data_IF_386679384493
#
_entry.id   IF_386679384493
#
_cell.length_a   1.000
_cell.length_b   1.000
_cell.length_c   1.000
_cell.angle_alpha   90.00
_cell.angle_beta   90.00
_cell.angle_gamma   90.00
#
_symmetry.space_group_name_H-M   'P 1'
#
loop_
_entity.id
_entity.type
_entity.pdbx_description
1 polymer ?
#
# COMPACT_ATOMS: atom_id res chain seq x y z
N UNK A 1 -58.97 -39.32 -36.41
CA UNK A 1 -59.27 -38.54 -35.70
C UNK A 1 -58.73 -38.85 -34.60
N UNK A 2 -57.43 -39.02 -34.17
CA UNK A 2 -56.89 -38.71 -32.88
C UNK A 2 -56.45 -37.72 -32.29
N UNK A 3 -57.23 -37.36 -31.11
CA UNK A 3 -56.30 -36.58 -30.62
C UNK A 3 -55.44 -36.55 -29.35
N UNK A 4 -54.22 -36.63 -29.56
CA UNK A 4 -52.98 -36.55 -28.91
C UNK A 4 -53.38 -35.22 -27.58
N UNK A 5 -53.35 -36.07 -26.55
CA UNK A 5 -53.24 -34.72 -25.14
C UNK A 5 -52.32 -35.11 -24.77
N UNK A 6 -51.73 -33.55 -25.19
CA UNK A 6 -50.67 -33.00 -25.27
C UNK A 6 -50.49 -32.88 -23.72
N UNK A 7 -49.90 -33.66 -22.48
CA UNK A 7 -50.18 -33.78 -21.24
C UNK A 7 -48.66 -32.56 -21.01
N UNK A 8 -48.53 -31.81 -20.50
CA UNK A 8 -47.92 -30.91 -19.71
C UNK A 8 -46.78 -31.23 -19.56
N UNK A 9 -45.10 -31.54 -19.82
CA UNK A 9 -44.70 -31.75 -19.38
C UNK A 9 -44.05 -30.63 -18.28
N UNK A 10 -44.31 -30.70 -17.10
CA UNK A 10 -43.95 -29.81 -16.14
C UNK A 10 -42.71 -30.33 -15.77
N UNK A 11 -41.32 -29.76 -16.70
CA UNK A 11 -39.68 -30.43 -16.55
C UNK A 11 -40.01 -29.62 -14.82
N UNK A 12 -40.15 -30.01 -14.30
CA UNK A 12 -39.56 -29.61 -12.56
C UNK A 12 -37.76 -29.50 -12.31
N UNK A 13 -37.59 -28.00 -12.40
CA UNK A 13 -36.10 -27.69 -12.28
C UNK A 13 -35.35 -28.13 -11.19
N UNK A 14 -35.84 -29.53 -10.56
CA UNK A 14 -35.38 -29.94 -9.41
C UNK A 14 -33.78 -31.18 -9.51
N UNK A 15 -33.08 -30.21 -10.59
CA UNK A 15 -31.63 -30.66 -10.21
C UNK A 15 -31.02 -29.85 -9.71
N UNK A 16 -30.06 -30.24 -8.76
CA UNK A 16 -29.30 -29.53 -7.88
C UNK A 16 -27.56 -29.53 -8.45
N UNK A 17 -27.68 -29.05 -9.86
CA UNK A 17 -26.79 -28.01 -10.63
C UNK A 17 -26.72 -26.69 -10.23
N UNK A 18 -26.31 -26.08 -9.08
CA UNK A 18 -26.02 -24.44 -9.27
C UNK A 18 -24.96 -23.72 -10.01
N UNK A 19 -25.43 -23.30 -11.25
CA UNK A 19 -25.21 -22.66 -12.83
C UNK A 19 -24.45 -21.66 -11.91
N UNK A 20 -25.08 -20.73 -11.06
CA UNK A 20 -24.91 -19.45 -9.96
C UNK A 20 -23.12 -18.41 -9.86
N UNK A 21 -23.15 -20.48 -9.34
CA UNK A 21 -20.88 -20.39 -8.89
C UNK A 21 -19.98 -19.87 -10.35
N UNK A 22 -20.74 -20.69 -11.33
CA UNK A 22 -19.99 -19.97 -12.72
C UNK A 22 -19.98 -18.57 -13.20
N UNK A 23 -21.25 -18.09 -12.90
CA UNK A 23 -21.46 -16.51 -13.75
C UNK A 23 -21.04 -16.15 -12.42
N UNK A 24 -21.06 -15.76 -10.98
CA UNK A 24 -20.09 -14.90 -10.09
C UNK A 24 -18.85 -15.07 -9.90
N UNK A 25 -18.33 -16.43 -10.13
CA UNK A 25 -16.88 -16.72 -10.46
C UNK A 25 -16.18 -15.72 -12.22
N UNK A 26 -17.23 -15.86 -13.51
CA UNK A 26 -17.02 -14.42 -14.52
C UNK A 26 -16.87 -12.78 -14.18
N UNK A 27 -18.29 -12.81 -13.33
CA UNK A 27 -18.19 -11.47 -12.52
C UNK A 27 -16.43 -10.68 -11.82
N UNK A 28 -16.61 -11.97 -10.95
CA UNK A 28 -14.85 -11.71 -10.41
C UNK A 28 -13.76 -11.59 -11.35
N UNK A 29 -13.79 -12.58 -12.61
CA UNK A 29 -12.21 -12.22 -13.40
C UNK A 29 -12.81 -10.95 -14.04
N UNK A 30 -13.89 -10.49 -14.91
CA UNK A 30 -14.25 -9.41 -15.34
C UNK A 30 -13.67 -8.29 -14.43
N UNK A 31 -14.03 -8.33 -13.13
CA UNK A 31 -13.70 -7.10 -12.04
C UNK A 31 -11.75 -6.93 -12.10
N UNK A 32 -11.56 -8.24 -11.75
CA UNK A 32 -9.92 -8.05 -12.17
C UNK A 32 -9.31 -7.23 -13.05
N UNK A 33 -9.76 -7.97 -13.78
CA UNK A 33 -9.20 -7.62 -15.62
C UNK A 33 -9.56 -5.85 -15.75
N UNK A 34 -10.69 -5.10 -15.08
CA UNK A 34 -11.17 -4.05 -14.89
C UNK A 34 -9.74 -2.98 -14.27
N UNK A 35 -9.64 -3.79 -13.36
CA UNK A 35 -8.43 -2.94 -11.89
C UNK A 35 -7.47 -3.17 -12.36
N UNK A 36 -7.25 -4.29 -13.12
CA UNK A 36 -5.72 -4.25 -13.43
C UNK A 36 -5.37 -3.44 -14.75
N UNK A 37 -6.26 -3.28 -15.74
CA UNK A 37 -6.58 -2.43 -16.41
C UNK A 37 -6.02 -0.43 -15.71
N UNK A 38 -6.90 -0.48 -15.05
CA UNK A 38 -6.56 0.64 -13.86
C UNK A 38 -5.22 0.77 -13.69
N UNK A 39 -4.84 -0.32 -13.12
CA UNK A 39 -3.00 -0.04 -12.46
C UNK A 39 -1.86 0.09 -13.52
N UNK A 40 -2.08 -0.59 -14.59
CA UNK A 40 -1.15 -0.74 -15.54
C UNK A 40 -1.33 0.45 -16.23
N UNK A 41 -2.30 1.35 -16.41
CA UNK A 41 -2.09 3.12 -16.81
C UNK A 41 -1.20 3.63 -15.56
N UNK A 42 -1.87 3.47 -14.10
CA UNK A 42 -0.90 4.16 -13.37
C UNK A 42 0.72 3.73 -13.79
N UNK A 43 1.19 2.37 -13.72
CA UNK A 43 2.32 1.91 -13.84
C UNK A 43 3.55 1.74 -14.83
N UNK A 44 2.62 2.08 -16.20
CA UNK A 44 3.26 2.17 -17.37
C UNK A 44 5.02 3.09 -17.03
N UNK A 45 4.24 4.55 -16.97
CA UNK A 45 5.21 5.20 -16.66
C UNK A 45 6.71 5.02 -15.60
N UNK A 46 6.86 4.02 -15.36
CA UNK A 46 7.47 3.93 -14.01
C UNK A 46 9.15 3.36 -14.24
N UNK A 47 8.56 2.07 -15.81
CA UNK A 47 10.21 1.86 -15.86
C UNK A 47 11.00 2.70 -16.56
N UNK A 48 10.59 3.79 -17.73
CA UNK A 48 10.95 4.81 -18.50
C UNK A 48 11.65 5.81 -17.10
N UNK A 49 10.79 6.13 -16.44
CA UNK A 49 11.22 7.25 -15.03
C UNK A 49 12.11 6.67 -14.34
N UNK A 50 12.06 5.47 -14.14
CA UNK A 50 13.25 4.71 -13.44
C UNK A 50 14.36 4.40 -13.71
N UNK A 51 15.18 4.07 -15.34
CA UNK A 51 16.34 4.32 -15.38
C UNK A 51 16.83 5.48 -15.35
N UNK A 52 15.34 6.61 -15.79
CA UNK A 52 16.26 7.48 -16.41
C UNK A 52 16.53 8.25 -15.11
N UNK A 53 15.86 8.05 -13.64
CA UNK A 53 16.35 9.05 -12.68
C UNK A 53 17.47 8.31 -11.75
N UNK A 54 17.35 6.47 -11.76
CA UNK A 54 18.61 6.25 -11.52
C UNK A 54 20.03 6.54 -11.82
N UNK A 55 20.26 7.04 -13.73
CA UNK A 55 21.21 7.79 -14.80
C UNK A 55 21.36 9.44 -14.09
N UNK A 56 20.48 10.37 -13.92
CA UNK A 56 20.10 11.25 -13.42
C UNK A 56 20.71 11.48 -12.28
N UNK A 57 20.40 10.69 -10.89
CA UNK A 57 20.70 10.84 -9.97
C UNK A 57 22.31 10.20 -9.53
N UNK A 58 23.15 9.82 -10.49
CA UNK A 58 24.10 9.09 -10.07
C UNK A 58 24.80 10.13 -11.28
N UNK A 59 24.66 10.70 -11.85
CA UNK A 59 25.35 11.75 -12.66
C UNK A 59 25.82 13.24 -11.97
N UNK A 60 24.17 13.44 -11.46
CA UNK A 60 24.48 14.54 -10.32
C UNK A 60 25.31 14.28 -8.98
N UNK A 61 25.25 13.45 -8.17
CA UNK A 61 26.22 12.91 -7.29
C UNK A 61 28.01 13.18 -8.01
N UNK A 62 28.12 12.52 -9.16
CA UNK A 62 29.20 12.47 -9.68
C UNK A 62 29.45 13.87 -10.12
N UNK A 63 28.87 14.84 -10.51
CA UNK A 63 29.05 16.21 -10.75
C UNK A 63 29.36 16.81 -9.86
N UNK A 64 28.40 16.66 -8.82
CA UNK A 64 28.70 17.33 -7.20
C UNK A 64 29.92 16.89 -6.67
N UNK A 65 30.40 15.89 -6.81
CA UNK A 65 31.63 15.41 -6.40
C UNK A 65 32.66 16.73 -5.37
N UNK A 66 33.52 16.63 -6.75
CA UNK A 66 34.63 17.83 -6.75
C UNK A 66 34.11 18.61 -5.46
N UNK A 67 32.86 19.57 -6.30
CA UNK A 67 32.39 20.72 -5.37
C UNK A 67 31.91 20.16 -3.10
N UNK A 68 31.54 19.33 -2.95
CA UNK A 68 31.29 18.77 -1.94
C UNK A 68 32.56 18.72 -0.68
N UNK A 69 33.45 17.75 -2.25
CA UNK A 69 34.91 17.52 -1.21
C UNK A 69 35.47 18.78 -1.12
N UNK A 70 35.37 19.85 -2.00
CA UNK A 70 35.94 21.32 -1.29
C UNK A 70 35.24 22.04 -0.69
N UNK A 71 34.12 21.82 -0.33
CA UNK A 71 33.26 22.39 0.65
C UNK A 71 33.65 21.89 1.89
N UNK A 72 33.82 20.67 1.61
CA UNK A 72 34.07 20.09 3.08
C UNK A 72 35.30 20.63 3.81
N UNK A 73 36.28 20.13 2.94
CA UNK A 73 37.60 21.01 3.60
C UNK A 73 38.06 22.17 3.74
N UNK A 74 37.05 23.16 2.86
CA UNK A 74 37.10 25.04 3.25
C UNK A 74 36.56 25.06 5.16
N UNK A 75 35.64 24.26 5.17
CA UNK A 75 35.00 23.54 6.47
C UNK A 75 35.61 23.61 7.47
N UNK A 76 36.43 22.58 7.41
CA UNK A 76 37.44 22.30 8.06
C UNK A 76 38.68 23.27 8.38
N UNK A 77 38.51 24.27 7.52
CA UNK A 77 39.60 25.68 7.62
C UNK A 77 38.77 26.61 8.25
N UNK A 78 37.17 26.70 8.23
CA UNK A 78 36.54 27.61 8.64
C UNK A 78 36.31 27.14 10.40
N UNK A 79 36.25 26.15 10.65
CA UNK A 79 36.44 25.29 12.31
C UNK A 79 37.88 25.48 12.67
N UNK A 80 38.65 25.31 12.17
CA UNK A 80 39.98 25.54 12.49
C UNK A 80 39.93 27.40 12.87
N UNK A 81 39.44 28.35 12.16
CA UNK A 81 39.41 29.58 12.36
C UNK A 81 38.32 30.05 13.47
N UNK A 82 37.43 29.08 13.79
CA UNK A 82 36.63 29.58 14.83
C UNK A 82 36.83 28.86 16.28
N UNK A 83 38.25 28.10 16.34
CA UNK A 83 38.78 28.08 17.53
C UNK A 83 38.79 28.77 18.68
N UNK A 84 39.13 30.14 18.14
CA UNK A 84 39.11 31.18 18.54
C UNK A 84 37.93 31.20 20.05
N UNK A 85 36.78 30.73 19.60
CA UNK A 85 35.68 30.42 20.51
C UNK A 85 35.93 29.82 21.73
N UNK A 86 35.38 29.58 22.91
CA UNK A 86 35.77 28.77 24.15
C UNK A 86 35.00 27.31 23.90
N UNK A 87 35.44 26.38 24.51
CA UNK A 87 34.71 25.35 24.01
C UNK A 87 33.01 25.44 24.84
N UNK A 88 33.21 26.07 26.00
CA UNK A 88 31.89 26.25 26.89
C UNK A 88 30.84 26.81 25.23
N UNK A 89 31.04 27.74 25.05
CA UNK A 89 30.58 28.45 23.89
C UNK A 89 30.07 27.36 22.57
N UNK A 90 31.12 27.16 22.65
CA UNK A 90 31.31 26.14 21.09
C UNK A 90 30.07 25.07 21.90
N UNK A 91 30.44 23.91 22.61
CA UNK A 91 29.67 23.06 23.65
C UNK A 91 28.22 23.58 23.42
N UNK A 92 27.64 24.61 23.93
CA UNK A 92 26.29 25.29 24.41
C UNK A 92 25.72 25.70 22.99
N UNK A 93 26.68 26.14 22.09
CA UNK A 93 25.80 26.22 20.41
C UNK A 93 25.65 25.17 19.66
N UNK A 94 26.06 24.15 19.80
CA UNK A 94 25.77 22.57 19.06
C UNK A 94 24.67 22.29 20.19
N UNK A 95 24.59 22.28 21.55
CA UNK A 95 23.71 21.54 22.20
C UNK A 95 22.03 22.70 22.16
N UNK A 96 21.87 23.67 21.80
CA UNK A 96 20.97 24.55 20.91
C UNK A 96 20.40 24.19 19.73
N UNK A 97 21.82 24.42 19.05
CA UNK A 97 21.54 23.20 17.72
C UNK A 97 20.40 22.14 17.62
N UNK A 98 20.97 21.35 17.98
CA UNK A 98 20.61 20.04 18.10
C UNK A 98 19.55 20.37 18.67
N UNK A 99 18.72 21.01 19.92
CA UNK A 99 17.54 20.87 20.21
C UNK A 99 16.39 21.56 19.21
N UNK A 100 17.01 22.70 18.24
CA UNK A 100 16.42 23.30 17.49
C UNK A 100 16.24 22.46 16.42
N UNK A 101 17.26 21.78 15.80
CA UNK A 101 17.25 20.98 14.33
C UNK A 101 16.64 19.37 14.68
N UNK A 102 16.11 18.85 15.94
CA UNK A 102 15.06 17.87 16.46
C UNK A 102 13.95 18.79 16.72
N UNK A 103 13.65 19.86 17.09
CA UNK A 103 12.18 20.19 16.68
C UNK A 103 12.18 20.67 15.85
N UNK A 104 12.98 20.90 14.57
CA UNK A 104 12.62 21.45 13.45
C UNK A 104 11.93 19.73 12.67
N UNK A 105 12.97 18.68 13.04
CA UNK A 105 12.52 17.24 12.31
C UNK A 105 11.64 16.94 12.90
N UNK A 106 10.38 17.19 14.22
CA UNK A 106 9.97 16.71 14.77
C UNK A 106 8.57 17.35 14.23
N UNK A 107 8.53 18.52 13.59
CA UNK A 107 7.31 19.43 13.10
C UNK A 107 7.35 19.25 11.79
N UNK A 108 8.30 19.03 10.69
CA UNK A 108 8.61 18.19 8.87
C UNK A 108 8.53 17.17 9.18
N UNK A 109 8.99 16.14 10.12
CA UNK A 109 9.15 14.62 9.99
C UNK A 109 10.48 14.68 9.03
N UNK A 110 10.72 13.10 9.46
CA UNK A 110 12.25 12.99 9.00
C UNK A 110 12.19 13.42 7.31
N UNK A 111 13.03 14.05 6.99
CA UNK A 111 13.48 14.89 5.67
C UNK A 111 14.18 14.52 4.93
N UNK A 112 14.08 13.06 4.77
CA UNK A 112 15.48 12.41 3.61
C UNK A 112 15.36 10.58 3.90
N UNK A 113 15.99 9.90 3.16
CA UNK A 113 15.96 8.70 2.81
C UNK A 113 14.96 8.00 2.07
N UNK A 114 14.46 7.16 2.35
CA UNK A 114 13.37 6.34 1.91
C UNK A 114 11.83 6.40 2.83
N UNK A 115 10.82 7.17 1.90
CA UNK A 115 9.87 6.77 2.29
C UNK A 115 8.95 6.12 2.14
N UNK A 116 9.38 4.75 2.02
CA UNK A 116 8.60 3.61 1.52
C UNK A 116 8.47 2.88 2.62
N UNK A 117 7.39 2.30 3.20
CA UNK A 117 7.57 1.78 4.70
C UNK A 117 6.90 -0.06 4.22
N UNK A 118 6.32 -0.73 4.77
CA UNK A 118 6.26 -1.80 5.09
C UNK A 118 5.12 -2.16 3.84
N UNK A 119 5.22 -3.28 2.70
CA UNK A 119 5.06 -3.61 1.62
C UNK A 119 4.09 -5.05 1.77
N UNK A 120 3.86 -5.51 2.68
CA UNK A 120 2.91 -6.86 3.16
C UNK A 120 1.61 -6.28 2.82
N UNK A 121 0.94 -6.25 1.94
CA UNK A 121 -1.08 -6.00 1.77
C UNK A 121 -1.65 -7.69 2.15
N UNK A 122 -1.78 -8.32 2.71
CA UNK A 122 -1.97 -9.73 2.91
C UNK A 122 -3.80 -10.04 2.46
N UNK A 123 -3.64 -10.79 1.35
CA UNK A 123 -5.08 -11.14 0.61
C UNK A 123 -6.01 -12.45 1.13
N UNK A 124 -5.26 -13.10 2.40
CA UNK A 124 -6.20 -14.02 2.90
C UNK A 124 -7.31 -14.11 3.35
N UNK A 125 -8.54 -14.86 2.73
CA UNK A 125 -9.58 -14.78 3.09
C UNK A 125 -10.23 -15.46 4.38
N UNK A 126 -10.94 -14.38 5.25
CA UNK A 126 -11.30 -14.45 6.81
C UNK A 126 -12.74 -15.58 6.71
N UNK A 127 -13.28 -16.74 7.42
CA UNK A 127 -14.75 -16.84 7.67
C UNK A 127 -15.62 -15.81 7.71
N UNK A 128 -15.09 -14.61 8.21
CA UNK A 128 -16.33 -13.12 8.57
C UNK A 128 -16.03 -12.05 7.18
N UNK A 129 -15.70 -12.64 6.49
CA UNK A 129 -15.75 -11.82 4.96
C UNK A 129 -16.74 -11.16 4.63
N UNK A 130 -17.32 -10.02 4.48
CA UNK A 130 -18.07 -9.18 4.05
C UNK A 130 -17.67 -8.15 2.59
N UNK A 131 -18.69 -7.80 2.15
CA UNK A 131 -18.90 -6.39 1.27
C UNK A 131 -18.18 -5.50 1.45
N UNK A 132 -18.70 -5.35 3.15
CA UNK A 132 -18.24 -3.56 3.75
C UNK A 132 -16.34 -4.05 4.15
N UNK A 133 -16.59 -5.05 4.64
CA UNK A 133 -14.88 -5.46 5.36
C UNK A 133 -13.67 -5.33 4.32
N UNK A 134 -13.89 -6.00 2.93
CA UNK A 134 -13.71 -5.95 1.89
C UNK A 134 -13.78 -4.46 0.97
N UNK A 135 -14.80 -3.56 1.06
CA UNK A 135 -14.18 -2.46 0.94
C UNK A 135 -13.44 -1.28 1.29
N UNK A 136 -13.69 -1.82 2.70
CA UNK A 136 -12.40 -0.80 3.74
C UNK A 136 -11.38 -1.38 3.62
N UNK A 137 -10.46 -2.78 3.10
CA UNK A 137 -9.80 -3.34 2.71
C UNK A 137 -8.84 -2.65 1.58
N UNK A 138 -9.74 -2.56 0.46
CA UNK A 138 -9.56 -2.22 -0.47
C UNK A 138 -9.51 -0.58 -0.85
N UNK A 139 -9.94 0.20 0.47
CA UNK A 139 -9.97 1.34 0.04
C UNK A 139 -8.26 1.74 1.10
N UNK A 140 -7.85 1.15 1.78
CA UNK A 140 -6.44 1.28 2.40
C UNK A 140 -5.11 0.70 1.63
N UNK A 141 -5.42 -0.41 0.48
CA UNK A 141 -4.64 -0.83 -0.46
C UNK A 141 -4.58 0.18 -1.58
N UNK A 142 -5.63 0.97 -1.61
CA UNK A 142 -5.66 1.63 -2.89
C UNK A 142 -4.94 3.37 -2.25
N UNK A 143 -5.38 3.15 -1.22
CA UNK A 143 -4.57 4.38 -0.27
C UNK A 143 -2.82 4.11 -0.17
N UNK A 144 -2.37 3.21 0.29
CA UNK A 144 -0.89 2.66 0.08
C UNK A 144 -0.38 2.58 -1.11
N UNK A 145 -1.20 2.27 -2.61
CA UNK A 145 -0.66 2.30 -3.39
C UNK A 145 -0.44 3.79 -3.43
N UNK A 146 -1.39 4.51 -3.49
CA UNK A 146 -1.02 6.03 -3.94
C UNK A 146 0.33 6.66 -3.21
N UNK A 147 0.30 6.32 -2.09
CA UNK A 147 1.41 6.69 -0.54
C UNK A 147 2.73 6.18 -1.70
N UNK A 148 3.28 5.33 -2.19
CA UNK A 148 4.06 4.17 -2.79
C UNK A 148 4.26 4.98 -3.73
N UNK A 149 3.49 5.33 -4.60
CA UNK A 149 3.63 5.98 -5.74
C UNK A 149 3.99 7.78 -5.90
N UNK A 150 3.13 8.09 -5.18
CA UNK A 150 3.85 9.70 -4.84
C UNK A 150 5.30 9.71 -4.06
N UNK A 151 5.45 8.75 -3.31
CA UNK A 151 7.15 8.65 -2.56
C UNK A 151 8.32 8.68 -3.94
N UNK A 152 7.67 7.12 -4.72
CA UNK A 152 8.59 7.45 -6.52
C UNK A 152 8.35 8.62 -7.36
N UNK A 153 7.43 9.42 -7.22
CA UNK A 153 7.60 10.95 -7.81
C UNK A 153 8.15 11.83 -6.99
N UNK A 154 8.21 11.90 -6.24
CA UNK A 154 9.03 12.87 -5.23
C UNK A 154 10.60 12.43 -5.30
N UNK A 155 10.84 11.10 -5.14
CA UNK A 155 12.27 10.46 -5.73
C UNK A 155 12.55 11.36 -6.42
N UNK A 156 11.79 11.26 -8.16
CA UNK A 156 12.20 11.95 -9.18
C UNK A 156 12.39 13.10 -8.90
N UNK A 157 11.78 14.05 -8.50
CA UNK A 157 11.12 15.75 -8.14
C UNK A 157 13.12 15.58 -7.24
N UNK A 158 13.67 15.46 -6.28
CA UNK A 158 14.79 15.68 -5.81
C UNK A 158 15.80 15.61 -6.77
N UNK A 159 15.75 15.35 -7.99
CA UNK A 159 16.89 15.27 -8.88
C UNK A 159 16.93 17.00 -9.49
N UNK A 160 15.87 17.49 -9.36
CA UNK A 160 15.26 18.50 -10.03
C UNK A 160 16.58 19.59 -8.58
N UNK A 161 16.12 19.28 -6.99
CA UNK A 161 16.91 20.35 -6.45
C UNK A 161 17.96 20.05 -6.11
N UNK A 162 18.88 18.82 -6.39
CA UNK A 162 19.81 18.55 -5.72
C UNK A 162 21.54 20.03 -6.55
N UNK A 163 21.37 20.01 -7.72
CA UNK A 163 21.97 21.05 -8.16
C UNK A 163 21.99 22.63 -7.50
N UNK A 164 20.88 23.28 -7.36
CA UNK A 164 20.44 23.88 -6.60
C UNK A 164 21.01 24.08 -5.25
N UNK A 165 20.82 23.33 -4.56
CA UNK A 165 21.36 22.73 -3.20
C UNK A 165 22.98 23.02 -3.18
N UNK A 166 23.83 21.94 -3.70
CA UNK A 166 24.74 22.55 -4.10
C UNK A 166 25.56 23.58 -4.67
N UNK A 167 24.77 24.30 -5.53
CA UNK A 167 25.14 25.43 -5.66
C UNK A 167 24.91 26.85 -4.47
N UNK A 168 24.14 26.34 -3.44
CA UNK A 168 23.78 27.35 -2.31
C UNK A 168 24.54 26.31 -1.24
N UNK A 169 24.61 25.81 -1.15
CA UNK A 169 26.17 25.15 -0.09
C UNK A 169 27.58 25.74 -0.55
N UNK A 170 27.86 25.40 -2.04
CA UNK A 170 29.33 25.99 -2.33
C UNK A 170 29.37 27.23 -1.93
N UNK A 171 27.51 28.15 -2.11
CA UNK A 171 27.72 30.25 -1.88
C UNK A 171 28.05 29.99 -0.28
N UNK A 172 27.43 29.39 0.83
CA UNK A 172 27.29 29.70 2.18
C UNK A 172 28.64 29.14 2.64
N UNK A 173 29.49 28.30 2.06
CA UNK A 173 30.42 27.58 2.88
C UNK A 173 31.77 28.67 2.23
N UNK A 174 31.53 29.36 1.05
CA UNK A 174 32.35 30.31 0.33
C UNK A 174 32.28 31.75 1.51
N UNK A 175 30.79 31.99 1.45
CA UNK A 175 30.85 33.15 2.21
C UNK A 175 31.21 32.96 3.78
N UNK A 176 31.28 31.88 4.43
CA UNK A 176 31.67 31.17 5.56
C UNK A 176 33.43 31.73 5.66
N UNK A 177 33.64 31.45 4.73
CA UNK A 177 35.52 31.46 4.35
C UNK A 177 36.01 32.82 4.50
N UNK A 178 35.50 33.52 3.56
CA UNK A 178 35.30 35.03 3.72
C UNK A 178 35.27 35.43 5.00
N UNK A 179 34.08 35.11 6.12
CA UNK A 179 33.64 36.10 6.50
C UNK A 179 34.36 35.52 8.15
N UNK A 180 35.01 34.58 8.50
CA UNK A 180 35.77 34.28 9.67
C UNK A 180 36.86 34.72 9.69
N UNK A 181 38.13 34.87 8.76
CA UNK A 181 39.04 35.90 8.86
C UNK A 181 39.04 37.57 8.88
N UNK A 182 37.65 37.29 9.17
CA UNK A 182 37.11 39.07 9.10
C UNK A 182 36.72 39.06 10.83
N UNK A 183 36.69 38.33 11.24
CA UNK A 183 35.61 38.18 12.83
C UNK A 183 36.90 38.74 13.99
N UNK A 184 36.68 39.43 14.49
CA UNK A 184 37.58 39.85 15.49
C UNK A 184 36.27 40.04 16.93
N UNK A 185 35.36 40.60 16.95
CA UNK A 185 34.32 40.37 17.92
C UNK A 185 33.92 38.92 18.38
N UNK A 186 33.72 38.91 19.54
CA UNK A 186 33.31 37.23 19.77
C UNK A 186 31.61 37.17 19.53
N UNK A 187 31.06 38.05 20.00
CA UNK A 187 29.27 37.95 19.45
C UNK A 187 29.52 37.79 17.18
N UNK A 188 30.18 38.20 16.88
CA UNK A 188 30.47 37.73 15.32
C UNK A 188 30.70 36.33 15.38
N UNK A 189 31.77 35.77 15.94
CA UNK A 189 32.15 34.83 15.70
C UNK A 189 31.20 33.58 16.56
N UNK A 190 30.35 33.92 17.31
CA UNK A 190 29.02 33.55 17.83
C UNK A 190 28.16 33.10 16.59
N UNK A 191 27.99 34.37 15.89
CA UNK A 191 26.58 33.70 14.71
C UNK A 191 27.72 33.37 13.66
N UNK A 192 28.75 33.35 13.26
CA UNK A 192 29.43 32.33 12.05
C UNK A 192 29.74 30.77 12.69
N UNK A 193 29.94 30.41 14.67
CA UNK A 193 29.80 29.24 14.47
C UNK A 193 28.45 28.85 14.53
N UNK A 194 27.10 29.11 14.49
CA UNK A 194 25.65 28.88 14.04
C UNK A 194 25.71 28.56 12.82
N UNK A 195 25.82 29.54 11.91
CA UNK A 195 26.39 29.08 10.48
C UNK A 195 26.67 27.93 10.07
N UNK A 196 28.15 27.95 11.02
CA UNK A 196 28.74 26.93 10.59
C UNK A 196 28.17 25.65 10.87
N UNK A 197 27.66 25.38 11.98
CA UNK A 197 26.67 24.19 12.15
C UNK A 197 25.53 23.81 11.20
N UNK A 198 24.82 25.12 10.85
CA UNK A 198 24.06 24.91 9.84
C UNK A 198 24.57 24.18 8.35
N UNK A 199 24.95 24.97 8.03
CA UNK A 199 26.05 24.27 6.16
C UNK A 199 26.92 22.92 6.60
N UNK A 200 27.54 22.40 8.12
CA UNK A 200 27.86 21.56 8.28
C UNK A 200 26.79 20.13 8.10
N UNK A 201 25.59 20.40 8.87
CA UNK A 201 24.30 19.49 8.22
C UNK A 201 24.03 19.46 7.03
N UNK A 202 23.67 20.83 6.28
CA UNK A 202 23.74 20.66 4.34
C UNK A 202 24.71 19.54 4.41
N UNK A 203 26.46 19.78 4.47
CA UNK A 203 26.83 18.44 3.67
C UNK A 203 27.00 17.18 4.67
N UNK A 204 26.17 16.93 5.46
CA UNK A 204 26.16 15.55 6.12
C UNK A 204 25.18 15.43 5.41
N UNK A 205 25.35 13.62 5.28
CA UNK A 205 24.48 12.47 4.27
C UNK A 205 23.19 12.54 4.60
N UNK A 206 22.07 13.13 5.76
CA UNK A 206 20.48 12.75 6.20
C UNK A 206 20.13 14.36 5.20
N UNK A 207 20.92 15.16 4.69
CA UNK A 207 20.26 16.03 4.13
C UNK A 207 20.74 15.93 2.57
N UNK A 208 22.23 16.24 2.49
CA UNK A 208 23.18 16.16 1.14
C UNK A 208 22.68 14.79 0.14
N UNK A 209 22.35 15.04 -0.84
CA UNK A 209 21.95 14.35 -2.00
C UNK A 209 20.03 13.64 -1.57
N UNK A 210 19.29 14.09 -0.75
CA UNK A 210 17.80 13.98 0.00
C UNK A 210 17.89 12.61 0.46
N UNK A 211 19.32 12.84 1.60
CA UNK A 211 19.51 12.24 2.75
C UNK A 211 20.11 10.36 2.85
N UNK A 212 20.22 10.11 1.00
CA UNK A 212 20.60 8.64 1.08
C UNK A 212 22.27 8.95 1.23
N UNK A 213 22.79 7.84 1.46
CA UNK A 213 24.17 7.96 1.86
C UNK A 213 25.29 7.20 0.36
N UNK A 214 24.59 6.77 -1.06
CA UNK A 214 24.90 6.33 -1.45
C UNK A 214 23.73 6.11 -3.04
N UNK A 215 24.26 5.80 -4.33
CA UNK A 215 23.40 5.91 -5.18
C UNK A 215 22.51 4.34 -5.91
N UNK A 216 23.24 3.41 -4.55
CA UNK A 216 22.46 2.38 -4.30
C UNK A 216 21.16 2.86 -3.50
N UNK A 217 21.20 3.42 -2.45
CA UNK A 217 20.62 2.95 -1.34
C UNK A 217 19.28 4.27 -2.18
N UNK A 218 19.42 5.02 -2.93
CA UNK A 218 18.75 5.54 -3.71
C UNK A 218 17.60 4.82 -4.60
N UNK A 219 18.56 4.49 -5.27
CA UNK A 219 18.38 3.13 -6.61
C UNK A 219 17.43 2.07 -5.53
N UNK A 220 17.51 1.62 -4.83
CA UNK A 220 17.24 0.93 -3.57
C UNK A 220 15.80 1.20 -3.03
N UNK A 221 15.42 2.22 -2.69
CA UNK A 221 14.37 3.14 -2.41
C UNK A 221 13.11 3.42 -3.73
N UNK A 222 13.47 3.66 -4.99
CA UNK A 222 13.34 3.94 -5.62
C UNK A 222 12.25 2.52 -6.52
N UNK A 223 13.44 1.43 -6.50
CA UNK A 223 13.09 0.45 -6.82
C UNK A 223 11.65 -0.29 -5.64
N UNK A 224 11.98 -0.47 -4.14
CA UNK A 224 11.00 -0.45 -2.99
C UNK A 224 9.80 0.40 -3.73
N UNK A 225 9.87 1.50 -3.88
CA UNK A 225 8.69 2.68 -3.76
C UNK A 225 8.16 1.67 -5.00
N UNK A 226 8.10 1.27 -6.14
CA UNK A 226 7.53 0.82 -7.51
C UNK A 226 6.92 -0.74 -7.05
N UNK A 227 7.86 -1.07 -6.53
CA UNK A 227 7.27 -3.22 -6.16
C UNK A 227 6.51 -2.35 -4.94
N UNK A 228 6.35 -2.10 -3.82
CA UNK A 228 5.50 -1.59 -3.17
C UNK A 228 4.07 -1.17 -3.83
N UNK A 229 3.88 -0.22 -4.95
CA UNK A 229 2.97 0.41 -5.12
C UNK A 229 2.45 -1.35 -6.00
N UNK A 230 3.39 -1.82 -6.85
CA UNK A 230 3.14 -3.09 -7.70
C UNK A 230 2.06 -3.64 -6.83
N UNK A 231 2.66 -4.38 -5.61
CA UNK A 231 2.23 -5.55 -4.76
C UNK A 231 1.02 -4.81 -3.80
N UNK A 232 0.56 -3.05 -3.38
CA UNK A 232 -0.50 -3.03 -3.31
C UNK A 232 -2.07 -2.89 -4.10
N UNK A 233 -1.43 -3.01 -5.50
CA UNK A 233 -2.31 -3.19 -6.70
C UNK A 233 -2.82 -4.41 -7.30
N UNK A 234 -1.67 -5.39 -7.04
CA UNK A 234 -1.96 -6.63 -7.00
C UNK A 234 -3.54 -7.49 -6.06
N UNK A 235 -3.10 -6.87 -4.69
CA UNK A 235 -3.55 -7.11 -3.55
C UNK A 235 -4.96 -6.43 -4.17
N UNK A 236 -5.64 -5.42 -4.33
CA UNK A 236 -6.27 -4.47 -4.59
C UNK A 236 -7.23 -5.12 -5.74
N UNK A 237 -6.56 -5.44 -7.01
CA UNK A 237 -6.76 -6.44 -8.37
C UNK A 237 -7.76 -7.86 -7.15
N UNK A 238 -7.38 -8.52 -6.51
CA UNK A 238 -7.64 -9.52 -6.15
C UNK A 238 -8.49 -9.26 -5.36
N UNK A 239 -8.97 -8.52 -4.16
CA UNK A 239 -9.58 -8.40 -3.51
C UNK A 239 -11.13 -7.30 -3.89
N UNK A 240 -10.97 -6.39 -5.13
CA UNK A 240 -11.95 -6.41 -6.12
C UNK A 240 -12.91 -7.38 -6.97
N UNK A 241 -12.11 -7.96 -6.98
CA UNK A 241 -12.53 -9.58 -7.55
C UNK A 241 -13.33 -10.64 -7.03
N UNK A 242 -12.91 -10.70 -5.39
CA UNK A 242 -13.68 -11.27 -4.62
C UNK A 242 -14.52 -10.68 -4.09
N UNK A 243 -14.81 -9.15 -3.82
CA UNK A 243 -16.08 -8.59 -3.50
C UNK A 243 -16.70 -8.97 -4.44
N UNK A 244 -16.82 -8.51 -5.97
CA UNK A 244 -17.72 -9.15 -6.87
C UNK A 244 -18.10 -10.02 -7.20
N UNK A 245 -17.65 -11.19 -6.70
CA UNK A 245 -17.97 -12.28 -6.34
C UNK A 245 -19.24 -12.36 -5.47
N UNK A 246 -19.09 -12.18 -4.25
CA UNK A 246 -19.59 -11.79 -3.28
C UNK A 246 -21.14 -11.07 -3.58
N UNK A 247 -20.92 -9.72 -4.30
CA UNK A 247 -21.67 -9.33 -4.37
C UNK A 247 -22.99 -9.84 -5.20
N UNK A 248 -22.25 -10.51 -6.36
CA UNK A 248 -22.87 -11.22 -7.19
C UNK A 248 -23.84 -12.81 -6.43
N UNK A 249 -22.87 -13.52 -5.72
CA UNK A 249 -23.50 -14.68 -4.65
C UNK A 249 -24.61 -13.34 -3.51
N UNK A 250 -24.60 -12.70 -3.20
CA UNK A 250 -25.83 -11.82 -2.59
C UNK A 250 -26.85 -11.38 -3.07
N UNK A 251 -26.51 -11.53 -4.82
CA UNK A 251 -27.52 -11.08 -5.46
C UNK A 251 -28.19 -12.25 -6.03
N UNK A 252 -27.70 -13.01 -6.47
CA UNK A 252 -28.12 -14.34 -6.55
C UNK A 252 -29.08 -15.64 -5.84
N UNK A 253 -28.55 -15.10 -4.24
CA UNK A 253 -29.25 -15.54 -3.18
C UNK A 253 -30.81 -14.64 -2.71
N UNK A 254 -30.56 -13.23 -3.18
CA UNK A 254 -31.13 -12.84 -2.59
C UNK A 254 -32.92 -13.08 -3.74
N UNK A 255 -32.02 -13.24 -5.22
CA UNK A 255 -33.25 -13.32 -6.17
C UNK A 255 -33.65 -14.82 -5.99
N UNK A 256 -33.28 -15.16 -5.97
CA UNK A 256 -33.88 -17.14 -4.82
C UNK A 256 -35.16 -16.98 -4.00
N UNK A 257 -33.98 -16.63 -3.08
CA UNK A 257 -35.72 -16.11 -1.82
C UNK A 257 -36.89 -15.52 -2.64
N UNK A 258 -36.37 -14.40 -3.20
CA UNK A 258 -38.07 -13.54 -4.07
C UNK A 258 -38.14 -14.40 -4.97
N UNK A 259 -37.68 -15.85 -5.18
CA UNK A 259 -38.60 -16.36 -6.51
C UNK A 259 -39.39 -17.37 -5.57
N UNK A 260 -38.62 -18.40 -4.78
CA UNK A 260 -39.15 -19.30 -3.61
C UNK A 260 -40.22 -18.43 -3.09
N UNK A 261 -40.45 -17.20 -2.58
CA UNK A 261 -41.84 -16.48 -1.92
C UNK A 261 -42.29 -16.71 -2.55
N UNK A 262 -42.34 -16.24 -4.02
CA UNK A 262 -43.22 -15.94 -5.53
C UNK A 262 -44.42 -17.52 -5.49
N UNK A 263 -43.44 -18.43 -5.00
CA UNK A 263 -43.51 -20.01 -5.71
C UNK A 263 -43.45 -20.76 -5.30
N UNK A 264 -43.42 -20.67 -3.74
CA UNK A 264 -43.98 -21.60 -2.53
C UNK A 264 -44.29 -23.04 -2.43
N UNK A 265 -45.49 -23.11 -3.24
CA UNK A 265 -46.11 -24.34 -3.61
C UNK A 265 -45.00 -25.20 -4.34
N UNK A 266 -44.58 -24.67 -5.28
CA UNK A 266 -43.69 -25.60 -6.55
C UNK A 266 -42.23 -25.75 -5.59
N UNK A 267 -42.06 -24.78 -5.10
CA UNK A 267 -40.87 -25.38 -4.06
C UNK A 267 -40.74 -26.33 -2.72
N UNK A 268 -42.01 -26.50 -2.34
CA UNK A 268 -42.45 -27.48 -1.04
C UNK A 268 -42.52 -28.58 -1.89
N UNK A 269 -43.61 -28.27 -3.79
CA UNK A 269 -43.34 -29.92 -4.47
C UNK A 269 -41.80 -30.63 -4.50
N UNK A 270 -41.32 -29.70 -5.12
CA UNK A 270 -39.53 -29.84 -5.51
C UNK A 270 -39.03 -30.55 -4.16
N UNK A 271 -38.93 -29.45 -3.34
CA UNK A 271 -38.63 -30.51 -1.75
C UNK A 271 -39.16 -32.26 -1.76
N UNK A 272 -40.31 -32.09 -1.40
CA UNK A 272 -41.16 -33.47 -1.16
C UNK A 272 -41.17 -34.14 -1.98
N UNK A 273 -40.42 -34.28 -3.36
CA UNK A 273 -39.93 -35.37 -4.23
C UNK A 273 -38.47 -35.73 -4.32
N UNK A 274 -37.91 -34.93 -3.49
CA UNK A 274 -36.65 -35.29 -2.53
C UNK A 274 -36.40 -35.89 -1.83
N UNK A 275 -37.53 -35.77 -0.79
CA UNK A 275 -37.57 -36.68 0.21
C UNK A 275 -38.39 -38.31 0.07
N UNK A 276 -38.96 -38.59 -1.19
CA UNK A 276 -39.57 -39.79 -1.51
C UNK A 276 -38.30 -40.83 -1.32
N UNK A 277 -38.55 -41.46 -0.85
CA UNK A 277 -37.77 -42.73 -0.73
C UNK A 277 -37.49 -43.65 -1.87
N UNK A 278 -36.21 -43.37 -2.58
CA UNK A 278 -35.95 -43.95 -3.69
C UNK A 278 -35.87 -45.34 -3.29
N UNK A 279 -36.92 -45.77 -4.13
CA UNK A 279 -37.57 -47.04 -3.65
C UNK A 279 -36.47 -48.03 -4.20
N UNK A 280 -35.30 -48.83 -3.26
CA UNK A 280 -34.68 -50.23 -4.31
C UNK A 280 -35.69 -50.53 -4.94
N UNK A 281 -35.28 -50.97 -6.10
CA UNK A 281 -35.80 -51.41 -7.09
C UNK A 281 -35.39 -53.12 -6.85
N UNK A 282 -36.46 -53.64 -6.34
CA UNK A 282 -36.81 -55.21 -6.24
C UNK A 282 -36.09 -56.16 -5.06
N UNK A 283 -37.05 -57.19 -4.78
CA UNK A 283 -38.26 -57.28 -3.72
C UNK A 283 -37.96 -58.57 -2.64
N UNK A 284 -37.10 -57.99 -1.76
CA UNK A 284 -37.43 -58.68 -0.62
C UNK A 284 -37.61 -58.50 0.93
N UNK A 285 -38.44 -58.05 1.62
CA UNK A 285 -39.00 -58.55 2.95
C UNK A 285 -38.20 -57.90 3.95
N UNK A 286 -38.44 -56.64 4.07
CA UNK A 286 -39.31 -56.69 5.51
C UNK A 286 -39.49 -55.09 5.76
N UNK A 287 -40.92 -54.34 5.84
CA UNK A 287 -41.30 -53.52 6.80
C UNK A 287 -40.42 -53.00 7.50
N UNK A 288 -39.84 -51.59 7.90
CA UNK A 288 -39.47 -50.90 8.46
C UNK A 288 -40.83 -49.82 8.87
N UNK A 289 -40.84 -49.62 10.01
CA UNK A 289 -41.70 -49.50 11.12
C UNK A 289 -41.50 -48.00 10.75
N UNK A 290 -42.91 -46.86 10.65
CA UNK A 290 -42.33 -45.53 10.44
C UNK A 290 -41.55 -44.85 11.50
N UNK A 291 -41.04 -44.89 12.08
CA UNK A 291 -39.90 -44.39 13.11
C UNK A 291 -39.77 -42.74 12.11
N UNK A 292 -40.88 -42.25 12.89
CA UNK A 292 -40.61 -40.68 12.90
C UNK A 292 -39.43 -40.64 14.18
N UNK A 293 -38.43 -40.82 14.26
CA UNK A 293 -37.69 -40.88 15.12
C UNK A 293 -37.53 -39.36 16.01
N UNK A 294 -37.38 -39.54 17.37
CA UNK A 294 -37.48 -38.46 18.14
C UNK A 294 -35.70 -38.17 18.00
N UNK A 295 -35.61 -36.62 17.35
CA UNK A 295 -34.77 -35.67 18.14
C UNK A 295 -34.98 -35.52 19.25
N UNK A 296 -33.93 -36.07 19.89
CA UNK A 296 -33.87 -35.96 21.74
C UNK A 296 -33.46 -33.80 22.07
N UNK A 297 -34.08 -33.44 22.66
CA UNK A 297 -33.78 -32.26 23.12
C UNK A 297 -32.27 -32.61 24.14
N UNK A 298 -31.57 -31.44 23.52
CA UNK A 298 -30.69 -31.13 24.48
C UNK A 298 -30.89 -29.39 24.68
N UNK A 299 -31.18 -29.57 25.99
CA UNK A 299 -30.78 -28.41 26.87
C UNK A 299 -30.45 -26.68 26.77
N UNK A 300 -31.56 -25.79 26.58
CA UNK A 300 -30.48 -24.63 27.37
C UNK A 300 -29.96 -24.39 28.59
N UNK A 301 -29.38 -24.42 28.26
CA UNK A 301 -28.20 -23.95 29.56
C UNK A 301 -28.14 -22.61 29.75
N UNK A 302 -29.06 -21.59 30.56
CA UNK A 302 -28.56 -20.35 31.07
C UNK A 302 -27.52 -20.60 32.35
N UNK A 303 -26.20 -19.46 32.03
CA UNK A 303 -25.47 -19.36 32.73
C UNK A 303 -24.89 -17.59 32.10
N UNK A 304 -25.25 -16.91 33.24
CA UNK A 304 -25.03 -15.75 33.70
C UNK A 304 -24.66 -14.66 33.00
#
# INVERSE_FOLDING_TARGET
>A
MGTETDTPQTTGNCAGCDPGGLACSTEMYKRQAEVAEESAKALDKYQEKFESARAAYAKARADAKADVEKAKQDLETVKQALCKLSIEDRKCLRDSYNKVYQAIKDCSGTTGGCCVGDCSYPTEATDSETTSSLAGLIDQYRQAAATNQACFANLIKLLDTIPAEITTLKKDVGDLVDQVGKAADKDVLVRLYAKYLVVRLGLEGDRLFGGFTSVNAYVDCLCRAMQCSYAAWQAVIELEGRKARLDCEDRARKAECERKRKDIVEDILCEYEKCKPTTPSDPGTHEPDCGCGQHHGDSVDDVP
#
